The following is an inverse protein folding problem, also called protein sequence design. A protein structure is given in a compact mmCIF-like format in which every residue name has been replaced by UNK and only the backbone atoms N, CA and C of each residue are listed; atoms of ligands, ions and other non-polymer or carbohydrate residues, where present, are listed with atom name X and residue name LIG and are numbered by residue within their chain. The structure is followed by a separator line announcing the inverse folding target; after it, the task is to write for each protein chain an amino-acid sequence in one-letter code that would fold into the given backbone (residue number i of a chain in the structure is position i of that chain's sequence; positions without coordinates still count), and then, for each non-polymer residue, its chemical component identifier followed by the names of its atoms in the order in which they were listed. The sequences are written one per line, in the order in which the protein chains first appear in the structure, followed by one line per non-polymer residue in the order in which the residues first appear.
data_IF_969418797216
#
_entry.id   IF_969418797216
#
_cell.length_a   1.000
_cell.length_b   1.000
_cell.length_c   1.000
_cell.angle_alpha   90.00
_cell.angle_beta   90.00
_cell.angle_gamma   90.00
#
_symmetry.space_group_name_H-M   'P 1'
#
loop_
_entity.id
_entity.type
_entity.pdbx_description
1 polymer ?
#
# COMPACT_ATOMS: atom_id res chain seq x y z
N UNK A 1 15.74 0.61 4.50
CA UNK A 1 15.12 -0.31 3.85
C UNK A 1 14.59 -1.00 5.39
N UNK A 2 13.42 -1.50 5.40
CA UNK A 2 12.36 -2.20 6.51
C UNK A 2 11.78 -3.00 5.78
N UNK A 3 12.61 -4.65 6.57
CA UNK A 3 11.93 -5.61 6.09
C UNK A 3 11.45 -6.12 6.96
N UNK A 4 10.34 -7.34 7.30
CA UNK A 4 9.43 -7.84 8.17
C UNK A 4 8.93 -6.97 9.32
N UNK A 5 8.24 -5.73 9.38
CA UNK A 5 8.02 -4.98 9.97
C UNK A 5 6.88 -5.50 11.37
N UNK A 6 7.18 -5.87 12.30
CA UNK A 6 5.93 -6.34 13.44
C UNK A 6 5.39 -5.07 13.49
N UNK A 7 4.11 -5.22 14.28
CA UNK A 7 3.27 -4.55 15.00
C UNK A 7 3.60 -3.40 15.74
N UNK A 8 4.72 -4.20 16.48
CA UNK A 8 4.98 -2.99 17.59
C UNK A 8 6.04 -2.23 17.66
N UNK A 9 6.43 -2.09 16.01
CA UNK A 9 7.46 -1.23 15.82
C UNK A 9 6.90 0.11 15.72
N UNK A 10 7.89 0.76 15.91
CA UNK A 10 7.74 2.70 16.51
C UNK A 10 8.59 3.36 15.99
N UNK A 11 8.45 3.99 14.81
CA UNK A 11 9.57 5.08 14.41
C UNK A 11 9.59 6.01 14.92
N UNK A 12 11.30 6.46 14.82
CA UNK A 12 11.20 7.95 15.66
C UNK A 12 10.78 9.11 15.07
N UNK A 13 10.84 8.84 13.84
CA UNK A 13 9.74 9.97 13.11
C UNK A 13 9.02 9.56 12.10
N UNK A 14 8.01 10.34 12.02
CA UNK A 14 6.89 10.10 10.80
C UNK A 14 7.10 10.56 9.84
N UNK A 15 6.97 10.32 8.71
CA UNK A 15 7.24 10.25 7.23
C UNK A 15 6.37 11.51 6.58
N UNK A 16 5.22 11.73 6.73
CA UNK A 16 4.36 12.83 6.44
C UNK A 16 3.41 13.04 7.53
N UNK A 17 2.18 13.75 7.73
CA UNK A 17 1.20 14.16 8.41
C UNK A 17 0.66 13.26 8.21
N UNK A 18 0.05 12.18 7.35
CA UNK A 18 -0.68 11.30 7.26
C UNK A 18 -0.47 10.30 8.17
N UNK A 19 1.10 9.91 7.60
CA UNK A 19 1.85 8.71 8.92
C UNK A 19 1.24 9.14 10.66
N UNK A 20 1.43 10.56 10.44
CA UNK A 20 1.43 11.04 12.09
C UNK A 20 -0.05 10.71 12.63
N UNK A 21 -0.95 11.38 11.63
CA UNK A 21 -2.57 10.88 11.84
C UNK A 21 -2.90 9.76 12.29
N UNK A 22 -2.20 8.32 11.24
CA UNK A 22 -2.39 7.49 11.54
C UNK A 22 -2.45 6.77 13.06
N UNK A 23 -0.98 6.92 13.23
CA UNK A 23 -0.51 6.71 14.66
C UNK A 23 -0.99 7.15 15.91
N UNK A 24 -1.98 8.36 15.82
CA UNK A 24 -2.36 9.40 16.96
C UNK A 24 -4.08 8.74 16.45
N UNK A 25 -4.06 8.25 15.72
CA UNK A 25 -5.60 7.43 15.46
C UNK A 25 -5.49 6.10 16.20
N UNK A 26 -4.47 5.46 16.13
CA UNK A 26 -4.20 4.29 17.07
C UNK A 26 -4.03 4.52 18.50
N UNK A 27 -3.63 5.57 18.95
CA UNK A 27 -3.75 6.30 20.28
C UNK A 27 -4.89 6.21 20.78
N UNK A 28 -5.48 7.03 19.94
CA UNK A 28 -7.16 7.25 20.73
C UNK A 28 -7.94 5.88 20.54
N UNK A 29 -7.30 5.12 19.81
CA UNK A 29 -8.58 3.55 19.89
C UNK A 29 -7.40 3.17 21.30
N UNK A 30 -6.82 3.03 21.51
CA UNK A 30 -6.16 2.18 22.56
C UNK A 30 -6.51 2.89 23.74
N UNK A 31 -6.43 4.37 24.28
CA UNK A 31 -7.51 4.65 24.79
C UNK A 31 -8.87 4.46 25.20
N UNK A 32 -9.73 4.06 23.93
CA UNK A 32 -10.68 3.89 24.13
C UNK A 32 -11.39 2.55 24.63
N UNK A 33 -10.15 1.94 24.13
CA UNK A 33 -10.34 0.57 24.27
C UNK A 33 -10.00 -0.29 25.68
N UNK A 34 -9.46 0.88 26.15
CA UNK A 34 -9.43 0.65 28.34
C UNK A 34 -10.27 1.04 28.55
N UNK A 35 -11.01 2.68 28.42
CA UNK A 35 -12.29 3.45 28.87
C UNK A 35 -13.82 2.27 28.72
N UNK A 36 -13.54 1.43 27.72
CA UNK A 36 -14.72 0.76 27.29
C UNK A 36 -14.79 -0.85 26.67
N UNK A 37 -14.43 -1.26 28.38
CA UNK A 37 -14.11 -2.62 28.29
C UNK A 37 -15.26 -3.81 27.63
N UNK A 38 -16.46 -3.31 27.23
CA UNK A 38 -17.75 -3.93 26.89
C UNK A 38 -17.66 -3.80 25.38
N UNK A 39 -16.57 -2.88 24.96
CA UNK A 39 -16.37 -2.69 23.39
C UNK A 39 -15.20 -3.72 23.41
N UNK A 40 -15.20 -4.35 22.23
CA UNK A 40 -13.45 -5.01 21.22
C UNK A 40 -13.01 -3.79 20.13
N UNK A 41 -12.42 -3.75 20.33
CA UNK A 41 -11.19 -2.66 19.46
C UNK A 41 -10.39 -3.78 18.81
N UNK A 42 -9.84 -3.80 17.33
CA UNK A 42 -9.02 -4.46 16.68
C UNK A 42 -8.88 -3.58 15.36
N UNK A 43 -7.53 -3.38 15.41
CA UNK A 43 -7.11 -2.89 14.78
C UNK A 43 -6.14 -3.19 13.58
N UNK A 44 -6.89 -2.85 12.61
CA UNK A 44 -6.03 -3.68 10.85
C UNK A 44 -5.43 -2.90 10.10
N UNK A 45 -3.83 -2.86 9.84
CA UNK A 45 -2.95 -2.18 8.92
C UNK A 45 -2.86 -2.82 7.83
N UNK A 46 -3.71 -2.88 6.53
CA UNK A 46 -3.77 -2.74 5.39
C UNK A 46 -2.71 -1.93 4.75
N UNK A 47 -1.50 -2.81 3.98
CA UNK A 47 -0.84 -1.82 3.20
C UNK A 47 -1.09 -2.46 1.65
N UNK A 48 -0.39 -0.62 1.15
CA UNK A 48 -0.67 -0.34 -0.01
C UNK A 48 -1.95 -1.45 -0.86
N UNK A 49 -3.17 -0.84 -0.31
CA UNK A 49 -4.61 -1.16 -0.29
C UNK A 49 -5.05 -0.85 -1.76
N UNK A 50 -4.97 -1.97 -2.72
CA UNK A 50 -5.65 -1.78 -3.96
C UNK A 50 -6.39 -3.15 -4.86
N UNK A 51 -7.23 -2.63 -6.08
CA UNK A 51 -8.15 -3.60 -6.66
C UNK A 51 -8.99 -2.66 -7.42
N UNK A 52 -10.00 -2.84 -8.07
CA UNK A 52 -11.17 -2.40 -8.62
C UNK A 52 -11.67 -0.86 -7.82
N UNK A 53 -12.09 -0.19 -8.87
CA UNK A 53 -12.62 0.84 -7.68
C UNK A 53 -11.44 1.53 -7.44
N UNK A 54 -9.94 1.29 -7.18
CA UNK A 54 -8.92 2.17 -6.72
C UNK A 54 -8.67 3.41 -7.46
N UNK A 55 -8.70 4.88 -6.64
CA UNK A 55 -8.88 5.98 -7.14
C UNK A 55 -7.64 6.20 -7.10
N UNK A 56 -6.29 5.99 -6.88
CA UNK A 56 -5.02 6.59 -6.44
C UNK A 56 -3.79 6.07 -6.89
N UNK A 57 -3.56 4.79 -6.61
CA UNK A 57 -2.63 4.06 -6.92
C UNK A 57 -2.24 3.29 -8.54
N UNK A 58 -3.24 2.36 -8.67
CA UNK A 58 -3.43 1.72 -9.76
C UNK A 58 -3.62 2.33 -11.50
N UNK A 59 -4.88 3.59 -11.16
CA UNK A 59 -5.02 3.66 -12.43
C UNK A 59 -4.26 5.18 -12.51
N UNK A 60 -3.29 5.67 -11.30
CA UNK A 60 -2.45 6.59 -11.52
C UNK A 60 -1.37 6.09 -12.32
N UNK A 61 -0.78 4.87 -12.12
CA UNK A 61 0.20 4.17 -12.58
C UNK A 61 -0.07 3.78 -14.16
N UNK A 62 -1.29 3.01 -14.67
CA UNK A 62 -1.89 2.94 -15.43
C UNK A 62 -1.92 4.29 -16.83
N UNK A 63 -2.33 5.20 -16.00
CA UNK A 63 -2.23 6.69 -16.78
C UNK A 63 -0.78 6.63 -17.57
N UNK A 64 0.49 6.89 -16.42
CA UNK A 64 1.51 7.24 -16.84
C UNK A 64 2.15 6.36 -17.38
N UNK A 65 1.94 4.96 -17.39
CA UNK A 65 2.13 4.02 -18.54
C UNK A 65 1.39 4.48 -20.18
N UNK A 66 0.08 4.50 -20.04
CA UNK A 66 0.19 5.18 -21.11
C UNK A 66 0.01 6.09 -22.03
N UNK A 67 0.31 7.48 -20.84
CA UNK A 67 0.56 8.38 -21.37
C UNK A 67 2.10 9.09 -21.79
N UNK A 68 3.36 8.31 -21.16
CA UNK A 68 4.39 8.64 -21.71
C UNK A 68 5.19 7.05 -22.35
N UNK A 69 4.59 5.88 -22.08
CA UNK A 69 4.78 4.81 -23.15
C UNK A 69 6.44 4.70 -22.01
N UNK A 70 6.51 4.88 -20.69
CA UNK A 70 7.94 4.89 -19.82
C UNK A 70 7.45 4.76 -18.80
N UNK A 71 7.69 4.26 -17.20
CA UNK A 71 7.33 4.05 -15.77
C UNK A 71 9.55 4.38 -15.93
N UNK A 72 9.37 5.16 -14.85
CA UNK A 72 10.98 5.66 -14.40
C UNK A 72 11.20 5.23 -13.08
N UNK A 73 11.75 3.71 -12.75
CA UNK A 73 11.85 3.47 -11.10
C UNK A 73 13.64 3.75 -10.29
N UNK A 74 13.64 4.31 -9.08
CA UNK A 74 14.57 4.31 -8.88
C UNK A 74 14.86 2.64 -8.66
N UNK A 75 16.34 2.87 -9.27
CA UNK A 75 17.41 1.38 -9.27
C UNK A 75 16.62 0.34 -9.75
N UNK A 76 15.57 0.60 -11.05
CA UNK A 76 14.61 -0.41 -11.95
C UNK A 76 13.52 -0.84 -11.50
N UNK A 77 13.21 -0.53 -9.95
CA UNK A 77 12.41 -1.07 -9.05
C UNK A 77 12.87 -2.38 -8.37
N UNK A 78 13.79 -2.12 -8.05
CA UNK A 78 14.27 -3.36 -7.25
C UNK A 78 13.80 -3.90 -5.89
N UNK A 79 12.92 -2.47 -5.02
CA UNK A 79 12.42 -2.58 -3.85
C UNK A 79 11.52 -3.55 -3.75
N UNK A 80 12.01 -3.98 -2.11
CA UNK A 80 10.62 -5.08 -2.01
C UNK A 80 9.44 -4.16 -1.34
N UNK A 81 8.22 -4.64 -1.76
CA UNK A 81 7.51 -4.12 -1.39
C UNK A 81 6.16 -5.05 -1.16
N UNK A 82 5.33 -5.00 -0.10
CA UNK A 82 4.08 -5.71 0.44
C UNK A 82 2.36 -5.03 -0.47
N UNK A 83 1.78 -5.35 -1.08
CA UNK A 83 0.57 -4.76 -1.38
C UNK A 83 -0.74 -5.83 -0.54
N UNK A 84 -1.79 -4.75 -0.82
CA UNK A 84 -2.90 -5.87 0.05
C UNK A 84 -4.17 -5.55 -0.60
N UNK A 85 -4.66 -6.71 -1.62
CA UNK A 85 -5.73 -6.38 -2.73
C UNK A 85 -7.02 -6.43 -1.61
N UNK A 86 -7.84 -5.82 -2.16
CA UNK A 86 -8.93 -5.41 -1.24
C UNK A 86 -9.66 -6.52 -0.43
N UNK A 87 -10.31 -7.09 -1.30
CA UNK A 87 -10.73 -8.77 -0.81
C UNK A 87 -10.18 -9.32 0.66
N UNK A 88 -9.02 -9.40 0.84
CA UNK A 88 -8.02 -9.96 0.94
C UNK A 88 -7.60 -9.17 2.69
N UNK A 89 -8.28 -7.55 2.85
CA UNK A 89 -8.24 -6.93 3.45
C UNK A 89 -9.80 -6.96 4.02
N UNK A 90 -11.16 -7.25 3.23
CA UNK A 90 -12.18 -7.40 3.83
C UNK A 90 -12.18 -8.96 4.38
N UNK A 91 -11.63 -9.97 3.95
CA UNK A 91 -11.66 -10.89 5.12
C UNK A 91 -10.82 -10.81 6.29
N UNK A 92 -9.73 -10.16 6.04
CA UNK A 92 -9.28 -9.76 7.48
C UNK A 92 -10.27 -9.23 8.25
N UNK A 93 -11.39 -8.00 8.03
CA UNK A 93 -12.23 -7.44 8.66
C UNK A 93 -13.15 -8.39 8.86
N UNK A 94 -13.51 -9.73 8.14
CA UNK A 94 -14.30 -10.42 8.13
C UNK A 94 -14.07 -11.50 10.09
N UNK A 95 -12.84 -12.10 9.44
CA UNK A 95 -11.92 -12.65 10.57
C UNK A 95 -12.01 -11.84 11.81
N UNK A 96 -11.77 -10.73 11.95
CA UNK A 96 -11.12 -10.12 13.09
C UNK A 96 -12.72 -9.69 13.81
N UNK A 97 -14.46 -9.99 12.65
CA UNK A 97 -15.04 -9.72 13.89
C UNK A 97 -15.47 -11.07 13.93
N UNK A 98 -15.28 -12.08 13.80
CA UNK A 98 -15.87 -13.43 14.59
C UNK A 98 -15.65 -13.57 16.07
N UNK A 99 -16.73 -14.19 16.68
CA UNK A 99 -16.74 -14.50 18.43
C UNK A 99 -15.23 -15.05 18.84
N UNK A 100 -14.72 -15.66 17.91
CA UNK A 100 -13.12 -16.26 18.28
C UNK A 100 -12.40 -15.67 18.71
N UNK A 101 -12.60 -14.65 18.23
CA UNK A 101 -11.40 -13.11 18.39
C UNK A 101 -11.56 -12.51 20.10
N UNK A 102 -13.15 -12.59 20.76
CA UNK A 102 -13.15 -12.36 21.81
C UNK A 102 -12.22 -12.55 23.00
N UNK A 103 -12.02 -13.64 22.58
CA UNK A 103 -10.64 -13.78 23.73
C UNK A 103 -9.29 -13.35 23.50
N UNK A 104 -9.01 -12.35 22.44
CA UNK A 104 -8.04 -11.70 22.47
C UNK A 104 -8.08 -10.54 23.30
N UNK A 105 -6.93 -9.88 23.58
CA UNK A 105 -6.84 -8.85 24.05
C UNK A 105 -7.64 -7.41 22.88
N UNK A 106 -8.79 -6.86 23.64
CA UNK A 106 -8.85 -4.68 23.30
C UNK A 106 -7.72 -4.51 22.39
N UNK A 107 -7.88 -3.69 21.30
CA UNK A 107 -6.48 -2.93 20.54
C UNK A 107 -5.61 -3.58 20.34
N UNK A 108 -6.01 -4.68 19.99
CA UNK A 108 -5.41 -5.66 19.55
C UNK A 108 -4.91 -4.85 18.29
N UNK A 109 -3.29 -4.69 17.16
CA UNK A 109 -3.15 -4.70 16.10
C UNK A 109 -2.72 -5.54 15.10
N UNK A 110 -2.84 -5.71 14.15
CA UNK A 110 -2.52 -6.83 12.83
C UNK A 110 -1.92 -6.03 11.72
N UNK A 111 -0.91 -6.55 11.16
CA UNK A 111 -0.50 -6.14 9.69
C UNK A 111 -1.21 -6.84 8.98
N UNK A 112 -1.50 -6.04 7.48
CA UNK A 112 -2.33 -7.25 6.92
C UNK A 112 -2.15 -7.07 5.37
N UNK A 113 -1.38 -8.18 4.58
CA UNK A 113 -0.71 -8.23 3.23
C UNK A 113 -1.26 -9.16 2.61
N UNK A 114 -0.92 -9.28 1.55
CA UNK A 114 -1.11 -10.32 0.62
C UNK A 114 0.02 -11.70 0.88
N UNK A 115 0.95 -11.33 1.58
CA UNK A 115 2.07 -12.16 2.42
C UNK A 115 3.07 -12.82 1.13
N UNK A 116 3.10 -11.79 0.21
CA UNK A 116 4.09 -12.05 -1.00
C UNK A 116 4.31 -11.14 -0.96
N UNK A 117 6.05 -10.75 -0.82
CA UNK A 117 6.93 -9.97 -0.86
C UNK A 117 7.66 -9.90 -2.72
N UNK A 118 7.15 -8.74 -3.13
CA UNK A 118 7.38 -8.55 -4.44
C UNK A 118 8.03 -7.52 -5.21
N UNK A 119 9.40 -7.55 -5.49
CA UNK A 119 9.69 -6.27 -6.13
C UNK A 119 8.71 -5.57 -6.74
N UNK A 120 9.02 -4.06 -6.81
CA UNK A 120 8.40 -3.09 -7.37
C UNK A 120 8.29 -3.35 -8.96
N UNK A 121 9.29 -3.70 -9.74
CA UNK A 121 9.39 -4.57 -11.21
C UNK A 121 8.37 -5.69 -11.52
N UNK A 122 8.33 -6.42 -10.50
CA UNK A 122 7.40 -7.60 -10.93
C UNK A 122 6.32 -7.26 -10.78
N UNK A 123 5.81 -6.43 -9.95
CA UNK A 123 4.35 -5.86 -10.03
C UNK A 123 4.29 -4.82 -11.09
N UNK A 124 4.81 -3.82 -11.11
CA UNK A 124 4.75 -3.13 -12.91
C UNK A 124 4.59 -3.85 -13.92
N UNK A 125 5.53 -4.82 -13.95
CA UNK A 125 5.48 -5.70 -15.13
C UNK A 125 4.39 -6.89 -15.27
N UNK A 126 3.95 -7.41 -14.42
CA UNK A 126 2.80 -7.55 -14.48
C UNK A 126 1.36 -7.20 -14.71
N UNK A 127 1.62 -5.68 -14.31
CA UNK A 127 0.41 -4.54 -14.92
C UNK A 127 0.15 -4.24 -16.62
N UNK A 128 1.90 -3.87 -16.14
CA UNK A 128 1.54 -3.50 -17.88
C UNK A 128 1.61 -4.62 -18.90
N UNK A 129 1.73 -5.73 -18.70
CA UNK A 129 1.43 -7.38 -19.61
C UNK A 129 0.02 -7.47 -19.44
N UNK A 130 -0.80 -7.57 -18.10
CA UNK A 130 -2.20 -7.24 -18.12
C UNK A 130 -2.67 -6.74 -18.84
N UNK A 131 -2.65 -5.10 -18.73
CA UNK A 131 -3.16 -4.21 -19.23
C UNK A 131 -2.24 -4.25 -21.09
N UNK A 132 -1.83 -5.06 -21.30
CA UNK A 132 -1.06 -4.79 -22.84
C UNK A 132 -0.92 -3.49 -23.36
N UNK A 133 -0.04 -2.92 -22.51
CA UNK A 133 0.52 -1.81 -22.85
C UNK A 133 1.75 -1.53 -23.09
N UNK A 134 2.16 -0.96 -24.87
CA UNK A 134 3.58 -0.65 -24.86
C UNK A 134 4.46 0.48 -23.95
N UNK A 135 4.91 0.03 -22.61
CA UNK A 135 5.27 0.58 -21.84
C UNK A 135 6.41 0.17 -21.45
N UNK A 136 7.78 0.90 -21.31
CA UNK A 136 9.26 0.71 -20.49
C UNK A 136 9.73 0.86 -19.75
N UNK A 137 10.03 -0.40 -18.24
CA UNK A 137 10.13 0.50 -17.21
C UNK A 137 11.98 0.96 -17.15
N UNK A 138 12.32 2.23 -17.03
CA UNK A 138 13.18 2.99 -17.19
C UNK A 138 14.05 2.75 -15.74
N UNK A 139 15.29 2.30 -15.49
CA UNK A 139 16.01 2.58 -14.23
C UNK A 139 16.24 4.26 -14.10
N UNK A 140 15.99 4.90 -13.09
CA UNK A 140 17.11 6.00 -12.95
C UNK A 140 17.31 6.16 -11.36
N UNK A 141 18.49 6.86 -11.27
CA UNK A 141 19.16 6.98 -9.85
C UNK A 141 18.47 7.30 -8.98
N UNK A 142 18.00 7.04 -8.02
CA UNK A 142 17.03 8.09 -6.64
C UNK A 142 17.22 9.36 -6.13
N UNK A 143 18.66 9.94 -6.02
CA UNK A 143 18.93 10.78 -5.70
C UNK A 143 18.06 12.33 -6.89
N UNK A 144 18.27 11.56 -8.50
CA UNK A 144 17.75 12.10 -9.40
C UNK A 144 16.12 12.61 -8.87
N UNK A 145 15.35 11.59 -9.19
CA UNK A 145 14.06 11.58 -8.80
C UNK A 145 13.71 12.26 -7.82
N UNK A 146 14.26 12.58 -6.63
CA UNK A 146 13.77 12.78 -5.09
C UNK A 146 14.41 14.15 -5.58
N UNK A 147 15.38 15.05 -5.94
CA UNK A 147 15.60 15.93 -6.42
C UNK A 147 14.31 17.08 -7.45
N UNK A 148 13.81 16.14 -8.30
CA UNK A 148 12.67 16.13 -8.76
C UNK A 148 11.46 16.56 -7.70
N UNK A 149 11.25 16.09 -7.45
CA UNK A 149 10.07 15.24 -6.42
C UNK A 149 10.17 16.84 -5.78
N UNK A 150 11.28 16.99 -5.18
CA UNK A 150 11.26 18.19 -3.98
C UNK A 150 11.21 19.36 -4.86
N UNK A 151 11.68 19.73 -5.92
CA UNK A 151 11.60 20.87 -6.43
C UNK A 151 10.10 21.04 -7.13
N UNK A 152 9.51 19.89 -7.48
CA UNK A 152 7.69 20.02 -7.82
C UNK A 152 6.73 20.45 -6.40
N UNK A 153 7.45 19.73 -5.37
CA UNK A 153 6.73 20.22 -3.76
C UNK A 153 6.88 21.58 -3.51
N UNK A 154 7.88 22.09 -4.02
CA UNK A 154 8.36 23.55 -3.44
C UNK A 154 7.71 24.60 -4.74
N UNK A 155 7.97 24.07 -5.94
CA UNK A 155 6.30 24.84 -6.98
C UNK A 155 5.08 24.64 -6.65
N UNK A 156 4.65 23.91 -6.34
CA UNK A 156 3.41 23.32 -5.78
C UNK A 156 2.81 24.00 -4.92
N UNK A 157 3.27 24.00 -3.59
CA UNK A 157 2.75 25.15 -2.49
C UNK A 157 2.03 25.88 -2.68
N UNK A 158 1.89 26.69 -3.46
CA UNK A 158 0.87 27.92 -4.07
C UNK A 158 -0.08 27.09 -4.77
N UNK A 159 -0.26 26.11 -5.17
CA UNK A 159 -1.30 25.28 -5.91
C UNK A 159 -2.44 24.26 -4.92
N UNK A 160 -3.32 24.10 -5.08
CA UNK A 160 -4.75 23.55 -4.61
C UNK A 160 -4.28 22.01 -4.94
N UNK A 161 -3.67 21.42 -5.72
CA UNK A 161 -3.55 20.65 -6.60
C UNK A 161 -2.11 19.67 -6.14
N UNK A 162 -2.35 18.22 -5.62
CA UNK A 162 -1.06 17.91 -5.23
C UNK A 162 -0.15 17.32 -6.46
N UNK A 163 1.18 17.93 -6.46
CA UNK A 163 2.38 16.95 -7.18
C UNK A 163 2.30 15.92 -7.63
N UNK A 164 2.45 15.79 -8.80
CA UNK A 164 2.69 14.43 -9.45
C UNK A 164 3.64 13.25 -9.00
N UNK A 165 4.55 14.03 -8.48
CA UNK A 165 5.54 13.31 -7.75
C UNK A 165 6.12 13.83 -6.75
N UNK A 166 6.11 13.14 -5.80
CA UNK A 166 6.25 13.65 -4.09
C UNK A 166 7.76 13.07 -3.68
N UNK A 167 8.63 13.68 -2.62
CA UNK A 167 9.21 13.14 -1.74
C UNK A 167 8.96 11.46 -1.37
N UNK A 168 8.22 11.53 -0.51
CA UNK A 168 7.40 10.57 0.14
C UNK A 168 7.12 9.43 -1.30
N UNK A 169 6.32 9.92 -2.07
CA UNK A 169 5.71 8.95 -3.41
C UNK A 169 7.19 8.23 -3.92
N UNK A 170 8.52 9.09 -3.70
CA UNK A 170 9.76 8.61 -4.50
C UNK A 170 10.54 7.46 -3.89
N UNK A 171 10.20 8.04 -2.27
CA UNK A 171 10.55 7.32 -1.20
C UNK A 171 10.33 5.82 -1.05
N UNK A 172 9.48 5.87 -1.29
CA UNK A 172 8.54 4.25 -1.33
C UNK A 172 8.93 3.55 -2.23
N UNK A 173 8.97 4.26 -3.42
CA UNK A 173 9.25 3.37 -4.88
C UNK A 173 10.78 3.22 -4.84
N UNK A 174 11.38 3.59 -3.89
CA UNK A 174 12.87 3.40 -3.30
C UNK A 174 13.49 2.04 -2.75
N UNK A 175 12.79 2.36 -1.41
CA UNK A 175 13.28 1.45 -0.09
C UNK A 175 12.34 0.30 0.04
N UNK A 176 12.90 -0.64 0.47
CA UNK A 176 12.34 -1.78 1.10
C UNK A 176 11.08 -1.55 2.14
N UNK A 177 9.96 -1.79 2.16
CA UNK A 177 9.04 -1.71 3.12
C UNK A 177 8.42 -3.21 2.84
N UNK A 178 8.13 -4.29 4.23
CA UNK A 178 7.27 -5.02 4.11
C UNK A 178 7.05 -5.31 5.41
N UNK A 179 6.04 -5.93 5.56
CA UNK A 179 5.29 -6.00 6.66
C UNK A 179 5.45 -8.10 7.52
N UNK A 180 5.42 -8.47 8.75
CA UNK A 180 5.15 -9.65 9.08
C UNK A 180 4.00 -9.70 9.25
N UNK A 181 3.12 -10.55 8.88
CA UNK A 181 2.03 -11.17 9.49
C UNK A 181 1.48 -12.22 10.22
N UNK A 182 2.45 -13.24 10.39
CA UNK A 182 2.36 -13.88 11.09
C UNK A 182 1.68 -13.59 12.77
N UNK A 183 1.09 -12.36 13.13
CA UNK A 183 0.32 -12.70 14.07
C UNK A 183 -0.96 -12.75 13.72
N UNK A 184 -1.35 -12.04 12.69
CA UNK A 184 -2.79 -11.88 11.85
C UNK A 184 -2.98 -13.56 11.61
N UNK A 185 -1.97 -14.02 11.19
CA UNK A 185 -2.38 -15.72 10.69
C UNK A 185 -2.53 -16.54 12.04
N UNK A 186 -1.97 -16.56 12.73
CA UNK A 186 -1.70 -16.86 14.59
C UNK A 186 -3.08 -17.09 15.18
N UNK A 187 -3.41 -15.18 15.06
CA UNK A 187 -4.45 -14.80 16.16
C UNK A 187 -5.63 -15.29 15.47
N UNK A 188 -5.50 -14.62 14.22
CA UNK A 188 -6.99 -14.20 13.27
C UNK A 188 -7.54 -15.34 12.50
N UNK A 189 -6.30 -16.77 11.96
CA UNK A 189 -6.18 -17.56 11.43
C UNK A 189 -6.26 -17.38 9.52
N UNK A 190 -5.45 -16.04 9.76
CA UNK A 190 -5.78 -15.08 8.28
C UNK A 190 -4.35 -15.87 6.93
N UNK A 191 -5.63 -15.89 6.17
CA UNK A 191 -4.73 -16.46 5.30
C UNK A 191 -5.03 -15.51 3.79
N UNK A 192 -4.28 -15.06 2.69
CA UNK A 192 -4.95 -14.27 1.72
C UNK A 192 -5.14 -15.45 0.87
N UNK A 193 -6.88 -14.65 0.14
CA UNK A 193 -7.91 -15.59 -0.18
C UNK A 193 -8.01 -15.48 -2.12
N UNK A 194 -7.31 -14.27 -2.15
CA UNK A 194 -6.66 -14.04 -3.31
C UNK A 194 -5.25 -13.73 -3.63
N UNK A 195 -4.40 -14.21 -4.33
CA UNK A 195 -3.23 -13.86 -4.78
C UNK A 195 -2.67 -12.84 -5.55
N UNK A 196 -1.68 -12.08 -5.09
CA UNK A 196 -1.24 -11.18 -5.84
C UNK A 196 -1.48 -10.81 -7.50
N UNK A 197 -1.01 -11.74 -7.90
CA UNK A 197 -1.06 -12.46 -9.17
C UNK A 197 -2.54 -11.71 -9.95
N UNK A 198 -3.14 -12.58 -9.21
CA UNK A 198 -4.52 -12.61 -9.49
C UNK A 198 -5.27 -11.14 -9.16
N UNK A 199 -5.45 -10.36 -7.98
CA UNK A 199 -5.56 -9.28 -7.90
C UNK A 199 -5.15 -8.09 -8.59
N UNK A 200 -3.97 -8.37 -9.47
CA UNK A 200 -3.50 -7.52 -10.44
C UNK A 200 -4.70 -7.83 -11.41
N UNK A 201 -4.76 -8.72 -12.03
CA UNK A 201 -5.25 -9.82 -13.09
C UNK A 201 -6.80 -8.76 -13.40
N UNK A 202 -7.55 -9.22 -11.72
CA UNK A 202 -9.18 -8.57 -11.50
C UNK A 202 -9.21 -7.12 -11.46
N UNK A 203 -7.98 -6.53 -11.15
CA UNK A 203 -7.86 -5.14 -11.04
C UNK A 203 -7.78 -4.18 -12.85
N UNK A 204 -6.89 -4.66 -13.52
CA UNK A 204 -6.69 -4.62 -14.71
C UNK A 204 -7.64 -4.83 -15.75
N UNK A 205 -8.81 -6.14 -16.05
CA UNK A 205 -9.76 -6.48 -16.10
C UNK A 205 -10.59 -4.94 -15.75
N UNK A 206 -10.79 -5.22 -14.98
CA UNK A 206 -11.58 -3.81 -14.27
C UNK A 206 -11.57 -2.48 -14.65
N UNK A 207 -10.16 -2.04 -15.09
CA UNK A 207 -9.63 -0.60 -15.90
C UNK A 207 -9.86 -0.89 -16.98
N UNK A 208 -9.84 -1.93 -17.82
CA UNK A 208 -9.83 -1.81 -19.38
C UNK A 208 -11.90 -2.00 -19.40
N UNK A 209 -12.64 -3.04 -18.71
CA UNK A 209 -14.06 -2.55 -18.76
C UNK A 209 -14.56 -1.36 -18.80
N UNK A 210 -14.20 -0.68 -17.76
CA UNK A 210 -14.72 0.54 -17.42
C UNK A 210 -14.30 2.07 -18.17
N UNK A 211 -13.18 1.72 -18.98
CA UNK A 211 -12.82 2.60 -19.98
C UNK A 211 -11.70 3.86 -19.14
N UNK A 212 -11.17 3.27 -17.80
CA UNK A 212 -10.17 4.17 -16.95
C UNK A 212 -8.97 3.97 -17.63
N UNK A 213 -8.62 3.71 -18.72
CA UNK A 213 -7.51 3.35 -19.60
C UNK A 213 -8.00 4.58 -20.65
N UNK A 214 -6.75 5.60 -20.70
CA UNK A 214 -7.49 6.91 -21.60
C UNK A 214 -6.87 6.07 -22.79
N UNK A 215 -8.02 6.47 -24.11
CA UNK A 215 -7.82 5.99 -25.22
C UNK A 215 -7.12 6.72 -25.94
#
# INVERSE_FOLDING_TARGET
HHRDIKEDFRPHRFANEFARSKAASEEVINMLSQANPQTRFTILRPQSLFGPHDKVFIPRLAHMMHHYGSILLPHGGSALVDMTYYENAVHAMWLASQEACDKLPSGRVYNITNGEHRTLRSIVQKLIDELNIDCRIRSVPYPMLDMIARSMERLGRKSAKEPPLTHYGVSKLNFDFTLDITRAQEELGYQPVITLDEGIEKTAAWLRDHGKLPR
#
